data_IF_791926281531
#
_entry.id   IF_791926281531
#
_cell.length_a   1.000
_cell.length_b   1.000
_cell.length_c   1.000
_cell.angle_alpha   90.00
_cell.angle_beta   90.00
_cell.angle_gamma   90.00
#
_symmetry.space_group_name_H-M   'P 1'
#
loop_
_entity.id
_entity.type
_entity.pdbx_description
1 polymer ?
#
# COMPACT_ATOMS: atom_id res chain seq x y z
N UNK A 1 -24.73 -27.92 3.59
CA UNK A 1 -23.60 -27.14 2.91
C UNK A 1 -23.22 -26.01 3.63
N UNK A 2 -21.69 -26.40 4.31
CA UNK A 2 -20.77 -25.06 4.80
C UNK A 2 -20.43 -24.12 3.75
N UNK A 3 -20.96 -22.82 3.71
CA UNK A 3 -20.44 -21.89 2.77
C UNK A 3 -19.37 -21.41 3.71
N UNK A 4 -18.02 -22.27 3.53
CA UNK A 4 -16.63 -21.91 3.47
C UNK A 4 -16.80 -20.66 3.28
N UNK A 5 -16.22 -19.09 4.36
CA UNK A 5 -16.37 -17.65 3.77
C UNK A 5 -14.69 -18.07 3.65
N UNK A 6 -14.46 -18.11 2.13
CA UNK A 6 -13.41 -17.34 1.79
C UNK A 6 -12.45 -15.85 2.42
N UNK A 7 -11.54 -16.47 3.16
CA UNK A 7 -10.99 -15.41 4.01
C UNK A 7 -10.17 -14.29 2.39
N UNK A 8 -11.16 -13.45 2.57
CA UNK A 8 -10.57 -12.46 1.16
C UNK A 8 -9.62 -11.45 1.81
N UNK A 9 -8.87 -12.12 2.49
CA UNK A 9 -7.47 -11.19 2.56
C UNK A 9 -7.25 -10.96 1.63
N UNK A 10 -6.81 -9.00 1.49
CA UNK A 10 -6.19 -8.62 0.34
C UNK A 10 -4.21 -9.49 0.42
N UNK A 11 -4.19 -9.38 -1.28
CA UNK A 11 -2.88 -9.70 -0.98
C UNK A 11 -1.71 -9.05 -0.37
N UNK A 12 -0.79 -9.79 0.16
CA UNK A 12 0.42 -9.55 1.24
C UNK A 12 1.16 -8.10 0.06
N UNK A 13 1.00 -8.79 -1.09
CA UNK A 13 2.04 -7.44 -2.33
C UNK A 13 0.34 -6.54 -2.67
N UNK A 14 1.32 -5.46 -2.85
CA UNK A 14 0.49 -4.24 -3.72
C UNK A 14 1.03 -3.58 -4.78
N UNK A 15 0.81 -3.82 -5.75
CA UNK A 15 1.62 -3.53 -7.18
C UNK A 15 1.12 -1.90 -7.44
N UNK A 16 1.70 -0.89 -7.90
CA UNK A 16 1.44 0.04 -8.11
C UNK A 16 2.09 0.36 -9.40
N UNK A 17 1.54 0.82 -10.45
CA UNK A 17 2.33 1.07 -12.01
C UNK A 17 2.00 2.38 -11.88
N UNK A 18 2.98 3.55 -11.76
CA UNK A 18 3.08 4.80 -12.49
C UNK A 18 3.01 5.36 -14.15
N UNK A 19 2.77 5.42 -14.67
CA UNK A 19 2.89 5.77 -16.35
C UNK A 19 3.37 7.09 -16.56
N UNK A 20 4.27 7.31 -17.61
CA UNK A 20 4.42 8.57 -18.26
C UNK A 20 3.88 9.48 -18.10
N UNK A 21 2.39 9.02 -18.36
CA UNK A 21 1.11 9.79 -18.50
C UNK A 21 0.43 10.78 -17.01
N UNK A 22 0.88 9.82 -15.97
CA UNK A 22 0.17 10.15 -14.61
C UNK A 22 1.50 11.37 -14.23
N UNK A 23 2.86 10.77 -14.46
CA UNK A 23 3.96 11.25 -14.01
C UNK A 23 4.15 13.22 -14.49
N UNK A 24 3.56 12.89 -15.73
CA UNK A 24 3.62 14.42 -16.41
C UNK A 24 2.35 14.96 -15.95
N UNK A 25 1.27 14.42 -15.45
CA UNK A 25 -0.13 14.83 -14.87
C UNK A 25 0.59 15.60 -13.68
N UNK A 26 1.18 14.86 -12.75
CA UNK A 26 1.76 15.75 -11.56
C UNK A 26 2.55 16.99 -11.79
N UNK A 27 3.62 16.71 -12.98
CA UNK A 27 4.14 18.04 -13.36
C UNK A 27 3.64 19.12 -13.31
N UNK A 28 2.16 19.19 -14.28
CA UNK A 28 1.15 20.32 -14.84
C UNK A 28 0.66 20.27 -13.43
N UNK A 29 0.50 19.74 -12.63
CA UNK A 29 -0.55 19.96 -10.94
C UNK A 29 0.90 20.84 -10.17
N UNK A 30 1.99 21.03 -10.83
CA UNK A 30 2.85 21.46 -10.00
C UNK A 30 3.62 20.40 -8.57
N UNK A 31 3.49 19.29 -9.24
CA UNK A 31 4.34 18.39 -8.03
C UNK A 31 5.55 18.33 -8.64
N UNK A 32 6.60 18.82 -7.46
CA UNK A 32 8.21 18.43 -7.43
C UNK A 32 8.45 17.03 -8.06
N UNK A 33 9.57 16.55 -8.23
CA UNK A 33 10.13 15.57 -8.83
C UNK A 33 10.36 14.44 -6.67
N UNK A 34 10.09 14.98 -5.82
CA UNK A 34 10.80 14.32 -5.22
C UNK A 34 9.47 14.44 -3.94
N UNK A 35 7.98 15.03 -4.65
CA UNK A 35 6.88 14.37 -4.34
C UNK A 35 5.69 13.42 -5.36
N UNK A 36 6.86 12.75 -6.29
CA UNK A 36 6.50 11.82 -6.92
C UNK A 36 7.16 11.07 -6.75
N UNK A 37 6.89 9.25 -7.25
CA UNK A 37 7.33 8.14 -7.49
C UNK A 37 7.52 8.31 -9.32
N UNK A 38 8.56 7.95 -9.67
CA UNK A 38 9.10 8.06 -11.66
C UNK A 38 8.37 7.23 -12.14
N UNK A 39 8.50 7.35 -13.29
CA UNK A 39 7.52 6.16 -14.51
C UNK A 39 8.03 4.94 -14.09
N UNK A 40 7.35 3.88 -13.56
CA UNK A 40 7.79 2.61 -13.21
C UNK A 40 6.70 1.91 -12.57
N UNK A 41 7.00 0.50 -12.13
CA UNK A 41 6.35 -0.45 -11.46
C UNK A 41 6.78 -0.50 -9.79
N UNK A 42 6.22 -0.51 -9.09
CA UNK A 42 6.13 -0.53 -7.76
C UNK A 42 5.82 -1.43 -7.19
N UNK A 43 6.43 -2.61 -6.20
CA UNK A 43 5.95 -3.25 -5.65
C UNK A 43 5.79 -2.85 -4.04
N UNK A 44 4.70 -3.27 -3.12
CA UNK A 44 4.80 -3.24 -2.01
C UNK A 44 4.08 -4.63 -1.18
N UNK A 45 4.36 -4.97 -0.31
CA UNK A 45 4.16 -5.38 1.02
C UNK A 45 3.57 -4.98 2.27
N UNK A 46 1.93 -4.94 2.07
CA UNK A 46 1.11 -4.31 3.02
C UNK A 46 1.29 -5.17 4.62
N UNK A 47 1.22 -4.09 5.32
CA UNK A 47 1.76 -5.05 6.75
C UNK A 47 2.97 -5.15 7.08
N UNK A 48 3.93 -5.46 6.36
CA UNK A 48 5.69 -5.51 6.57
C UNK A 48 6.30 -4.48 8.10
N UNK A 49 6.08 -3.55 8.15
CA UNK A 49 6.44 -2.60 8.84
C UNK A 49 5.85 -3.01 10.14
N UNK A 50 4.78 -3.31 10.01
CA UNK A 50 4.29 -4.15 11.46
C UNK A 50 5.20 -6.02 11.64
N UNK A 51 5.17 -6.48 10.85
CA UNK A 51 5.87 -7.25 10.94
C UNK A 51 7.31 -7.08 10.88
N UNK A 52 7.90 -5.85 10.77
CA UNK A 52 9.66 -6.03 10.92
C UNK A 52 9.37 -5.25 11.86
N UNK A 53 8.94 -4.50 12.76
CA UNK A 53 8.73 -3.71 14.28
C UNK A 53 7.62 -4.72 15.32
N UNK A 54 7.77 -5.63 15.68
CA UNK A 54 6.78 -6.29 16.38
C UNK A 54 6.10 -5.81 17.69
N UNK A 55 7.33 -5.10 18.03
CA UNK A 55 7.14 -4.14 19.36
C UNK A 55 6.37 -2.94 19.49
N UNK A 56 6.38 -2.46 18.13
CA UNK A 56 4.79 -1.20 17.67
C UNK A 56 3.57 -1.77 17.68
N UNK A 57 3.15 -3.59 17.78
CA UNK A 57 2.13 -4.10 18.05
C UNK A 57 1.55 -3.89 19.13
N UNK A 58 0.82 -2.42 19.15
CA UNK A 58 0.05 -2.07 19.92
C UNK A 58 -1.57 -3.21 20.24
N UNK A 59 -1.37 -3.54 21.51
CA UNK A 59 -2.50 -4.86 21.74
C UNK A 59 -3.78 -4.17 21.91
N UNK A 60 -4.67 -4.53 21.18
CA UNK A 60 -5.89 -4.01 20.59
C UNK A 60 -6.37 -3.60 22.25
N UNK A 61 -6.57 -2.30 22.64
CA UNK A 61 -7.47 -1.38 23.88
C UNK A 61 -8.87 -1.87 23.49
N UNK A 62 -9.34 -2.73 23.32
CA UNK A 62 -11.36 -2.94 23.20
C UNK A 62 -11.52 -1.41 23.64
N UNK A 63 -11.90 -0.57 22.27
CA UNK A 63 -12.66 0.92 22.37
C UNK A 63 -14.09 0.00 23.18
N UNK A 64 -14.25 1.09 24.36
CA UNK A 64 -15.70 0.53 25.34
C UNK A 64 -16.27 1.28 24.66
#
# INVERSE_FOLDING_TARGET
MNKSQKSNSPPDEVELIVTPEDYEAGLKRGWTNDDMLKPGRYKFKRGGFLARHPELKIKEKKRA
#
